data_IF_315116970977
#
_entry.id   IF_315116970977
#
_cell.length_a   1.000
_cell.length_b   1.000
_cell.length_c   1.000
_cell.angle_alpha   90.00
_cell.angle_beta   90.00
_cell.angle_gamma   90.00
#
_symmetry.space_group_name_H-M   'P 1'
#
loop_
_entity.id
_entity.type
_entity.pdbx_description
1 polymer ?
#
# COMPACT_ATOMS: atom_id res chain seq x y z
N UNK A 1 -38.22 -0.41 37.80
CA UNK A 1 -37.77 -0.71 36.33
C UNK A 1 -35.84 -0.28 36.54
N UNK A 2 -35.43 -0.89 36.97
CA UNK A 2 -33.85 -0.70 37.04
C UNK A 2 -32.54 0.24 36.13
N UNK A 3 -32.41 0.81 36.56
CA UNK A 3 -31.93 1.88 35.26
C UNK A 3 -30.86 1.39 34.90
N UNK A 4 -30.24 1.70 33.43
CA UNK A 4 -29.10 1.23 32.54
C UNK A 4 -28.12 1.53 33.09
N UNK A 5 -27.03 0.69 33.21
CA UNK A 5 -25.52 0.91 33.70
C UNK A 5 -25.38 2.01 32.89
N UNK A 6 -24.37 2.82 33.37
CA UNK A 6 -23.65 4.38 32.39
C UNK A 6 -22.67 3.56 32.44
N UNK A 7 -21.80 4.04 30.62
CA UNK A 7 -19.72 4.02 31.31
C UNK A 7 -19.23 5.03 32.33
N UNK A 8 -19.90 5.82 32.91
CA UNK A 8 -19.51 6.95 33.80
C UNK A 8 -19.71 5.98 35.19
N UNK A 9 -20.90 5.17 35.34
CA UNK A 9 -20.79 4.16 36.82
C UNK A 9 -20.15 3.51 37.17
N UNK A 10 -19.87 2.66 36.01
CA UNK A 10 -18.47 1.64 35.92
C UNK A 10 -17.31 2.10 36.23
N UNK A 11 -16.81 3.39 35.96
CA UNK A 11 -15.59 4.14 36.06
C UNK A 11 -15.45 4.73 37.37
N UNK A 12 -17.14 5.19 37.70
CA UNK A 12 -17.28 5.52 39.31
C UNK A 12 -16.75 4.82 40.24
N UNK A 13 -17.15 3.55 40.26
CA UNK A 13 -17.09 2.07 41.01
C UNK A 13 -15.46 1.51 41.27
N UNK A 14 -14.80 1.94 40.29
CA UNK A 14 -13.51 1.11 40.52
C UNK A 14 -12.50 2.28 41.04
N UNK A 15 -13.04 3.70 41.38
CA UNK A 15 -12.17 4.34 42.63
C UNK A 15 -12.28 4.63 43.51
N UNK A 16 -13.34 3.54 44.12
CA UNK A 16 -14.10 3.75 45.36
C UNK A 16 -14.07 2.74 46.05
N UNK A 17 -13.46 1.45 45.60
CA UNK A 17 -13.21 0.03 46.47
C UNK A 17 -11.93 -0.28 46.79
N UNK A 18 -11.20 0.75 47.22
CA UNK A 18 -9.83 0.48 47.83
C UNK A 18 -9.73 -0.44 48.81
N UNK A 19 -9.19 -1.73 48.81
CA UNK A 19 -8.83 -2.63 49.50
C UNK A 19 -8.34 -3.63 49.20
N UNK A 20 -6.89 -4.26 48.41
CA UNK A 20 -5.91 -5.02 48.20
C UNK A 20 -4.84 -4.62 47.70
N UNK A 21 -3.72 -4.48 48.65
CA UNK A 21 -2.40 -3.97 48.38
C UNK A 21 -1.81 -4.73 47.31
N UNK A 22 -2.37 -5.49 46.42
CA UNK A 22 -1.78 -6.39 45.17
C UNK A 22 -1.65 -5.84 44.02
N UNK A 23 -1.97 -4.35 43.42
CA UNK A 23 -2.17 -3.75 42.57
C UNK A 23 -1.59 -3.11 42.16
N UNK A 24 -0.81 -2.45 42.60
CA UNK A 24 0.64 -1.94 41.77
C UNK A 24 1.42 -2.31 40.68
N UNK A 25 0.80 -3.65 39.94
CA UNK A 25 1.26 -3.71 38.89
C UNK A 25 0.19 -3.64 37.48
N UNK A 26 -1.30 -3.47 38.48
CA UNK A 26 -1.77 -3.21 37.59
C UNK A 26 -2.12 -1.55 36.68
N UNK A 27 -1.52 -0.94 36.98
CA UNK A 27 -1.53 0.78 36.82
C UNK A 27 -0.51 1.15 36.28
N UNK A 28 0.52 -0.21 35.58
CA UNK A 28 2.00 -0.13 35.17
C UNK A 28 1.23 -0.11 33.66
N UNK A 29 1.50 0.83 32.66
CA UNK A 29 1.27 0.63 31.58
C UNK A 29 2.20 -0.20 31.19
N UNK A 30 1.60 -1.40 30.55
CA UNK A 30 2.31 -2.44 29.86
C UNK A 30 2.35 -1.82 28.34
N UNK A 31 3.83 -1.80 28.11
CA UNK A 31 3.80 -1.21 26.43
C UNK A 31 3.72 -2.94 25.63
N UNK A 32 2.23 -2.61 25.33
CA UNK A 32 1.63 -3.76 24.08
C UNK A 32 2.47 -3.74 23.15
N UNK A 33 3.38 -4.39 23.12
CA UNK A 33 4.85 -5.45 21.86
C UNK A 33 3.91 -5.44 21.25
N UNK A 34 3.72 -5.89 19.74
CA UNK A 34 3.33 -6.22 18.67
C UNK A 34 3.52 -7.99 18.76
N UNK A 35 2.74 -8.76 19.08
CA UNK A 35 3.13 -10.36 18.94
C UNK A 35 3.89 -10.61 17.71
N UNK A 36 5.47 -11.13 18.09
CA UNK A 36 6.53 -11.23 17.00
C UNK A 36 5.32 -11.90 15.63
N UNK A 37 5.60 -11.69 14.58
CA UNK A 37 5.57 -12.34 13.46
C UNK A 37 5.57 -14.08 13.43
N UNK A 38 4.65 -15.12 13.20
CA UNK A 38 4.70 -16.08 12.90
C UNK A 38 6.06 -15.77 12.07
N UNK A 39 6.80 -17.30 12.43
CA UNK A 39 8.10 -17.37 11.14
C UNK A 39 7.95 -17.87 9.89
N UNK A 40 6.60 -17.83 9.48
CA UNK A 40 6.34 -17.89 8.21
C UNK A 40 4.92 -16.47 7.68
N UNK A 41 4.90 -15.65 8.51
CA UNK A 41 3.69 -14.49 8.51
C UNK A 41 4.52 -13.80 7.38
N UNK A 42 4.00 -13.95 6.02
CA UNK A 42 4.22 -13.54 5.01
C UNK A 42 3.58 -11.86 4.93
N UNK A 43 3.72 -10.61 4.70
CA UNK A 43 3.15 -9.50 4.74
C UNK A 43 3.34 -9.01 3.32
N UNK A 44 1.83 -8.02 3.10
CA UNK A 44 2.14 -7.82 1.10
C UNK A 44 2.39 -6.15 1.59
N UNK A 45 3.24 -6.07 0.70
CA UNK A 45 3.44 -4.80 1.00
C UNK A 45 2.88 -3.69 -0.90
N UNK A 46 2.29 -2.95 0.04
CA UNK A 46 1.98 -1.84 -1.12
C UNK A 46 2.76 -0.81 -1.74
N UNK A 47 3.29 -0.51 -2.43
CA UNK A 47 4.11 0.66 -3.01
C UNK A 47 3.32 2.24 -4.13
N UNK A 48 2.41 2.93 -3.57
CA UNK A 48 2.12 3.87 -4.37
C UNK A 48 3.19 4.94 -4.53
N UNK A 49 4.02 4.90 -5.62
CA UNK A 49 4.53 5.79 -6.12
C UNK A 49 3.96 7.22 -6.52
N UNK A 50 3.56 7.93 -6.20
CA UNK A 50 3.23 9.07 -6.60
C UNK A 50 4.25 9.97 -7.09
N UNK A 51 3.48 11.29 -8.19
CA UNK A 51 3.85 11.97 -9.00
C UNK A 51 3.13 11.87 -10.59
N UNK A 52 4.27 12.65 -11.36
CA UNK A 52 4.52 12.54 -12.34
C UNK A 52 5.79 11.73 -13.03
N UNK A 53 5.11 10.28 -13.20
CA UNK A 53 6.67 10.05 -13.99
C UNK A 53 6.23 9.36 -15.21
N UNK A 54 7.26 9.69 -16.17
CA UNK A 54 7.39 9.65 -17.57
C UNK A 54 7.58 8.47 -17.67
N UNK A 55 6.35 7.28 -18.02
CA UNK A 55 6.33 6.23 -18.16
C UNK A 55 7.17 5.57 -19.38
N UNK A 56 7.73 6.86 -20.43
CA UNK A 56 7.57 6.35 -21.59
C UNK A 56 9.68 5.98 -21.26
N UNK A 57 10.29 6.49 -19.98
CA UNK A 57 11.53 5.59 -19.06
C UNK A 57 11.90 4.47 -19.04
N UNK A 58 10.50 3.52 -18.30
CA UNK A 58 10.74 1.91 -18.22
C UNK A 58 9.29 1.35 -19.04
N UNK A 59 8.36 2.14 -18.72
CA UNK A 59 7.02 0.90 -19.41
C UNK A 59 6.38 0.79 -20.23
N UNK A 60 6.37 2.39 -20.93
CA UNK A 60 5.59 2.72 -22.45
C UNK A 60 6.93 2.94 -23.18
N UNK A 61 7.35 1.45 -23.95
CA UNK A 61 8.24 1.25 -24.77
C UNK A 61 7.86 1.95 -26.84
N UNK A 62 7.33 2.94 -26.48
CA UNK A 62 6.84 3.53 -28.10
C UNK A 62 7.41 3.98 -29.12
N UNK A 63 8.59 3.28 -28.84
CA UNK A 63 9.54 3.67 -30.38
C UNK A 63 8.93 3.36 -31.71
N UNK A 64 8.19 2.87 -32.08
CA UNK A 64 7.33 3.14 -33.36
C UNK A 64 5.89 4.04 -33.47
N UNK A 65 6.01 4.99 -32.18
CA UNK A 65 4.53 6.29 -31.92
C UNK A 65 5.96 7.03 -32.69
N UNK A 66 5.58 7.79 -33.65
CA UNK A 66 6.08 9.16 -33.99
C UNK A 66 5.10 10.53 -33.51
N UNK A 67 3.98 10.01 -32.40
CA UNK A 67 3.84 10.90 -31.51
C UNK A 67 4.15 11.27 -30.02
N UNK A 68 4.98 10.00 -30.45
CA UNK A 68 5.84 9.94 -28.82
C UNK A 68 7.27 10.48 -28.86
N UNK A 69 7.69 11.20 -28.36
CA UNK A 69 9.24 11.52 -28.29
C UNK A 69 10.04 10.54 -27.12
N UNK A 70 11.29 9.67 -27.38
CA UNK A 70 11.84 8.36 -26.95
C UNK A 70 12.82 9.42 -26.40
N UNK A 71 13.81 8.92 -26.06
CA UNK A 71 15.19 9.59 -25.33
C UNK A 71 15.95 9.11 -26.32
N UNK A 72 16.77 9.96 -26.81
CA UNK A 72 18.13 9.73 -26.96
C UNK A 72 19.11 8.51 -26.25
N UNK A 73 19.33 7.79 -27.26
CA UNK A 73 20.36 6.22 -26.58
C UNK A 73 19.05 5.44 -26.22
N UNK A 74 18.04 5.41 -25.80
CA UNK A 74 17.09 4.49 -25.27
C UNK A 74 16.80 3.85 -26.57
N UNK A 75 16.94 2.45 -25.91
CA UNK A 75 16.17 1.12 -26.69
C UNK A 75 15.38 0.70 -26.07
N UNK A 76 14.94 -0.44 -27.53
CA UNK A 76 13.50 -1.58 -26.62
C UNK A 76 14.37 -2.81 -26.35
N UNK A 77 13.88 -2.93 -25.05
CA UNK A 77 14.70 -4.33 -24.47
C UNK A 77 13.31 -4.74 -23.88
N UNK A 78 13.63 -6.31 -23.27
CA UNK A 78 12.39 -7.43 -22.69
C UNK A 78 13.24 -8.63 -21.81
N UNK A 79 12.71 -8.62 -20.82
CA UNK A 79 13.12 -9.17 -19.78
C UNK A 79 11.83 -10.55 -19.92
N UNK A 80 12.05 -11.77 -20.34
CA UNK A 80 11.53 -12.41 -20.08
C UNK A 80 10.14 -12.24 -21.68
N UNK A 81 8.87 -12.22 -20.94
CA UNK A 81 7.69 -11.58 -21.95
C UNK A 81 7.83 -9.70 -21.49
N UNK A 82 8.20 -9.40 -20.62
CA UNK A 82 7.98 -7.92 -20.21
C UNK A 82 8.84 -7.16 -21.40
N UNK A 83 8.09 -6.18 -22.43
CA UNK A 83 9.02 -5.16 -23.07
C UNK A 83 8.87 -3.90 -21.97
N UNK A 84 10.23 -3.31 -22.07
CA UNK A 84 10.85 -2.04 -21.19
C UNK A 84 11.81 -1.27 -21.78
N UNK A 85 12.00 -0.28 -21.64
CA UNK A 85 12.67 1.03 -21.90
C UNK A 85 14.08 0.88 -21.40
N UNK A 86 15.18 0.15 -22.04
CA UNK A 86 16.51 0.60 -21.42
C UNK A 86 17.33 1.53 -22.12
N UNK A 87 18.25 1.98 -20.92
CA UNK A 87 18.96 3.17 -21.44
C UNK A 87 20.22 3.20 -20.60
N UNK A 88 21.31 3.48 -21.30
CA UNK A 88 22.12 3.25 -20.27
C UNK A 88 22.88 4.08 -19.61
N UNK A 89 22.30 5.20 -19.24
CA UNK A 89 22.44 6.16 -17.89
C UNK A 89 21.27 5.49 -16.86
N UNK A 90 20.73 3.88 -17.06
CA UNK A 90 19.74 3.95 -15.87
C UNK A 90 20.07 2.20 -15.91
N UNK A 91 21.41 2.00 -16.07
CA UNK A 91 21.72 0.45 -15.78
C UNK A 91 21.12 -0.38 -15.02
N UNK A 92 20.52 0.39 -13.65
CA UNK A 92 19.77 -0.07 -12.25
C UNK A 92 18.52 -0.77 -12.90
N UNK A 93 17.63 -0.34 -13.99
CA UNK A 93 16.31 -0.38 -14.60
C UNK A 93 16.90 -2.14 -15.27
N UNK A 94 17.66 -2.19 -15.93
CA UNK A 94 18.14 -3.43 -16.86
C UNK A 94 18.25 -4.39 -15.88
N UNK A 95 19.47 -4.41 -14.63
CA UNK A 95 19.76 -5.31 -13.52
C UNK A 95 18.29 -5.43 -12.76
N UNK A 96 17.30 -4.35 -12.57
CA UNK A 96 16.45 -4.83 -11.73
C UNK A 96 15.65 -6.17 -12.45
N UNK A 97 15.79 -5.79 -13.49
CA UNK A 97 14.63 -6.19 -14.88
C UNK A 97 15.18 -7.65 -14.76
N UNK A 98 16.16 -7.56 -15.13
CA UNK A 98 16.83 -9.06 -14.86
C UNK A 98 17.00 -10.34 -14.14
N UNK A 99 17.03 -9.19 -12.59
CA UNK A 99 16.94 -10.62 -11.99
C UNK A 99 15.42 -10.64 -11.17
N UNK A 100 14.24 -9.60 -11.93
CA UNK A 100 12.88 -10.03 -10.83
C UNK A 100 12.14 -10.20 -11.93
N UNK A 101 12.28 -10.24 -12.96
CA UNK A 101 11.36 -10.39 -14.38
C UNK A 101 10.27 -11.63 -14.27
N UNK A 102 10.95 -12.95 -13.64
CA UNK A 102 10.20 -13.76 -13.38
C UNK A 102 9.05 -14.15 -12.37
N UNK A 103 9.11 -13.28 -11.55
CA UNK A 103 8.14 -12.74 -10.39
C UNK A 103 7.27 -11.70 -10.57
N UNK A 104 7.12 -10.94 -12.15
CA UNK A 104 6.71 -9.73 -12.16
C UNK A 104 5.78 -9.96 -13.17
N UNK A 105 4.09 -9.13 -12.66
CA UNK A 105 3.53 -9.02 -13.76
C UNK A 105 3.38 -7.38 -13.78
N UNK A 106 3.17 -6.96 -15.12
CA UNK A 106 3.06 -5.26 -15.37
C UNK A 106 2.15 -5.18 -15.87
N UNK A 107 1.66 -4.15 -15.55
CA UNK A 107 -0.06 -3.80 -16.26
C UNK A 107 -0.14 -2.42 -16.97
N UNK A 108 0.49 -2.46 -18.14
CA UNK A 108 0.42 -1.00 -19.06
C UNK A 108 -1.04 -0.03 -19.03
N UNK A 109 -1.25 0.54 -18.11
CA UNK A 109 -2.22 1.84 -17.91
C UNK A 109 -3.10 0.72 -17.23
N UNK A 110 -4.32 1.53 -16.67
CA UNK A 110 -5.97 1.18 -16.38
C UNK A 110 -6.50 2.45 -17.04
N UNK A 111 -7.65 2.13 -17.67
CA UNK A 111 -8.57 3.41 -18.04
C UNK A 111 -9.62 3.35 -16.70
N UNK A 112 -9.50 5.08 -15.94
CA UNK A 112 -10.02 5.63 -14.86
C UNK A 112 -10.90 6.63 -15.78
N UNK A 113 -12.42 6.30 -15.51
CA UNK A 113 -13.33 7.11 -15.80
C UNK A 113 -13.37 8.81 -15.21
N UNK A 114 -12.11 9.60 -15.18
CA UNK A 114 -11.45 10.83 -14.59
C UNK A 114 -10.72 11.75 -14.96
N UNK A 115 -10.47 12.36 -15.03
CA UNK A 115 -9.28 13.09 -15.87
C UNK A 115 -8.39 13.73 -14.34
N UNK A 116 -9.21 14.28 -13.02
CA UNK A 116 -8.74 14.64 -12.19
C UNK A 116 -7.70 13.51 -11.11
N UNK A 117 -6.36 13.69 -11.15
CA UNK A 117 -5.20 12.54 -10.72
C UNK A 117 -5.95 12.21 -9.50
N UNK A 118 -6.33 13.07 -8.48
CA UNK A 118 -6.76 12.54 -7.09
C UNK A 118 -8.28 11.79 -6.88
N UNK A 119 -8.79 12.24 -8.13
CA UNK A 119 -10.07 11.08 -8.07
C UNK A 119 -9.75 9.71 -9.02
N UNK A 120 -8.91 9.99 -9.99
CA UNK A 120 -8.22 9.18 -10.40
C UNK A 120 -7.35 7.57 -9.18
N UNK A 121 -6.70 8.26 -8.37
CA UNK A 121 -6.47 7.82 -7.64
C UNK A 121 -7.09 7.00 -6.42
N UNK A 122 -8.37 7.56 -5.95
CA UNK A 122 -9.19 7.60 -5.28
C UNK A 122 -10.26 6.50 -5.85
N UNK A 123 -10.39 6.26 -7.52
CA UNK A 123 -11.02 5.29 -7.95
C UNK A 123 -10.25 4.03 -8.05
N UNK A 124 -9.06 3.66 -8.32
CA UNK A 124 -8.39 2.83 -8.62
C UNK A 124 -8.16 1.96 -7.00
N UNK A 125 -7.87 2.71 -6.49
CA UNK A 125 -7.83 1.98 -4.67
C UNK A 125 -8.56 1.98 -4.36
N UNK A 126 -10.10 2.55 -4.20
CA UNK A 126 -11.38 2.34 -3.32
C UNK A 126 -12.43 1.73 -4.21
N UNK A 127 -12.73 2.09 -5.69
CA UNK A 127 -13.55 2.02 -6.73
C UNK A 127 -14.57 2.92 -6.65
N UNK A 128 -14.16 3.75 -5.95
CA UNK A 128 -15.64 4.89 -5.88
C UNK A 128 -14.90 6.47 -5.26
N UNK A 129 -15.38 7.23 -5.81
CA UNK A 129 -14.66 8.92 -5.79
C UNK A 129 -15.46 9.43 -4.00
N UNK A 130 -16.23 8.58 -4.03
CA UNK A 130 -16.60 9.17 -2.47
C UNK A 130 -15.99 9.60 -1.41
N UNK A 131 -14.74 8.77 -1.61
CA UNK A 131 -13.62 8.91 -0.39
C UNK A 131 -14.18 8.49 1.37
N UNK A 132 -14.89 7.39 1.30
CA UNK A 132 -15.50 7.15 2.18
C UNK A 132 -15.01 5.39 2.27
N UNK A 133 -15.13 4.69 1.37
CA UNK A 133 -14.66 3.71 1.00
C UNK A 133 -13.34 3.13 1.47
N UNK A 134 -12.86 1.94 1.99
CA UNK A 134 -12.02 1.39 2.26
C UNK A 134 -11.02 1.07 1.04
N UNK A 135 -9.43 1.38 0.75
CA UNK A 135 -8.90 1.16 -0.48
C UNK A 135 -8.60 -0.60 -0.19
N UNK A 136 -8.49 -1.31 -1.13
CA UNK A 136 -8.00 -2.86 -1.58
C UNK A 136 -6.95 -3.49 -0.33
N UNK A 137 -5.60 -2.10 -0.55
CA UNK A 137 -4.95 -2.61 0.63
C UNK A 137 -5.67 -2.66 1.88
N UNK A 138 -6.32 -1.66 2.49
CA UNK A 138 -6.65 -1.82 4.28
C UNK A 138 -7.66 -3.01 3.69
N UNK A 139 -8.72 -2.95 2.86
CA UNK A 139 -9.82 -4.84 2.71
C UNK A 139 -8.78 -6.08 2.72
N UNK A 140 -7.83 -5.88 2.25
CA UNK A 140 -6.83 -7.09 2.12
C UNK A 140 -6.25 -7.24 3.18
N UNK A 141 -5.61 -6.35 4.48
CA UNK A 141 -4.90 -6.01 5.58
C UNK A 141 -6.14 -6.64 6.60
N UNK A 142 -7.03 -6.72 6.49
CA UNK A 142 -8.30 -7.02 7.22
C UNK A 142 -8.87 -8.45 7.24
N UNK A 143 -9.15 -8.63 5.77
CA UNK A 143 -9.19 -10.10 6.08
C UNK A 143 -7.78 -10.65 5.86
N UNK A 144 -6.79 -10.48 6.32
CA UNK A 144 -5.65 -11.59 7.11
C UNK A 144 -5.70 -11.44 8.14
N UNK A 145 -6.06 -10.89 8.95
CA UNK A 145 -6.22 -11.43 10.27
C UNK A 145 -7.74 -12.85 10.65
#
# INVERSE_FOLDING_TARGET
MPRPLSRRSILAGLATTGLLPSASGLLLPRRALAAPPAPDALRFVFVFASGGWDTTRVFAPEFDNGAVDMEADAERATAGNIPFVDHPQRPSVRAFMAANHHRMLVINGVLVRAIAHEICTMLVLTGTSSGFDPDWPTILAAAGE
#
